data_IF_775723599830
#
_entry.id   IF_775723599830
#
_cell.length_a   1.000
_cell.length_b   1.000
_cell.length_c   1.000
_cell.angle_alpha   90.00
_cell.angle_beta   90.00
_cell.angle_gamma   90.00
#
_symmetry.space_group_name_H-M   'P 1'
#
loop_
_entity.id
_entity.type
_entity.pdbx_description
1 polymer ?
#
# COMPACT_ATOMS: atom_id res chain seq x y z
N UNK A 1 -2.16 -6.02 9.00
CA UNK A 1 -2.07 -6.71 10.29
C UNK A 1 -3.60 -6.43 10.85
N UNK A 2 -3.82 -7.51 11.66
CA UNK A 2 -5.38 -7.48 12.68
C UNK A 2 -4.35 -8.08 13.72
N UNK A 3 -5.61 -7.22 14.96
CA UNK A 3 -5.11 -7.39 16.42
C UNK A 3 -6.79 -8.13 16.44
N UNK A 4 -6.75 -8.16 17.56
CA UNK A 4 -8.73 -8.41 18.04
C UNK A 4 -9.38 -7.31 17.83
N UNK A 5 -8.63 -6.67 18.04
CA UNK A 5 -9.94 -4.87 17.87
C UNK A 5 -9.77 -4.30 16.58
N UNK A 6 -8.82 -3.87 15.83
CA UNK A 6 -8.39 -3.44 14.57
C UNK A 6 -7.83 -4.07 13.75
N UNK A 7 -8.00 -3.43 12.44
CA UNK A 7 -7.11 -3.49 11.24
C UNK A 7 -6.05 -2.43 10.74
N UNK A 8 -4.81 -2.93 10.64
CA UNK A 8 -4.19 -2.06 9.97
C UNK A 8 -3.69 -2.43 8.32
N UNK A 9 -4.03 -1.97 7.36
CA UNK A 9 -3.66 -2.50 5.77
C UNK A 9 -2.89 -0.87 5.54
N UNK A 10 -1.83 -1.74 4.27
CA UNK A 10 -1.13 -0.73 3.58
C UNK A 10 -1.04 -1.50 2.03
N UNK A 11 -1.87 -0.56 1.16
CA UNK A 11 -1.23 -0.80 -0.13
C UNK A 11 0.04 0.21 -0.50
N UNK A 12 0.82 -0.68 -1.22
CA UNK A 12 1.98 0.13 -1.55
C UNK A 12 2.28 0.16 -2.91
N UNK A 13 0.88 -0.18 -3.74
CA UNK A 13 0.68 0.34 -5.17
C UNK A 13 1.97 -0.29 -6.51
N UNK A 14 2.74 -1.29 -5.86
CA UNK A 14 3.49 -1.47 -7.15
C UNK A 14 3.48 -2.85 -7.80
N UNK A 15 4.13 -3.36 -8.72
CA UNK A 15 4.64 -5.02 -8.60
C UNK A 15 5.86 -5.38 -7.97
N UNK A 16 6.10 -6.48 -8.07
CA UNK A 16 7.62 -7.16 -7.50
C UNK A 16 8.87 -5.80 -8.34
N UNK A 17 8.90 -5.28 -9.22
CA UNK A 17 9.70 -4.96 -9.78
C UNK A 17 9.46 -3.28 -9.81
N UNK A 18 8.73 -2.93 -9.04
CA UNK A 18 8.55 -1.54 -8.86
C UNK A 18 7.20 -1.27 -10.10
N UNK A 19 7.36 -1.84 -10.87
CA UNK A 19 6.28 -1.50 -11.83
C UNK A 19 4.88 -1.04 -11.61
N UNK A 20 3.99 -0.82 -12.79
CA UNK A 20 2.92 -0.72 -13.21
C UNK A 20 2.07 -0.13 -11.73
N UNK A 21 2.85 0.94 -11.30
CA UNK A 21 2.10 1.80 -10.08
C UNK A 21 0.95 2.86 -9.88
N UNK A 22 0.12 2.07 -8.25
CA UNK A 22 -0.68 2.37 -8.18
C UNK A 22 -0.80 3.58 -7.02
N UNK A 23 -1.59 4.10 -6.39
CA UNK A 23 -1.40 5.31 -5.51
C UNK A 23 -1.38 4.37 -4.34
N UNK A 24 -0.22 4.43 -3.09
CA UNK A 24 -0.42 4.28 -2.31
C UNK A 24 -1.41 4.10 -1.29
N UNK A 25 -1.34 3.86 0.04
CA UNK A 25 -2.38 4.50 0.80
C UNK A 25 -2.31 3.13 2.06
N UNK A 26 -2.82 3.75 3.50
CA UNK A 26 -2.92 3.51 4.35
C UNK A 26 -4.75 3.15 4.64
N UNK A 27 -4.65 1.86 5.10
CA UNK A 27 -5.99 2.27 6.30
C UNK A 27 -6.27 1.89 7.70
N UNK A 28 -7.47 1.95 8.13
CA UNK A 28 -7.22 1.46 9.84
C UNK A 28 -8.40 1.68 10.31
N UNK A 29 -8.47 0.11 10.69
CA UNK A 29 -10.44 0.47 11.14
C UNK A 29 -10.66 -0.24 12.40
N UNK A 30 -11.67 0.02 13.14
CA UNK A 30 -12.11 -1.07 14.45
C UNK A 30 -12.78 -1.42 14.19
N UNK A 31 -12.76 -2.82 14.65
CA UNK A 31 -13.89 -3.98 14.17
C UNK A 31 -14.67 -4.43 15.52
N UNK A 32 -13.95 -3.79 16.33
CA UNK A 32 -15.31 -3.69 17.65
C UNK A 32 -16.29 -2.80 17.16
N UNK A 33 -16.39 -1.76 16.86
CA UNK A 33 -17.29 -0.40 16.62
C UNK A 33 -17.77 -0.01 15.18
N UNK A 34 -17.15 -0.75 13.70
CA UNK A 34 -17.20 -0.55 12.71
C UNK A 34 -16.43 -2.42 12.06
N UNK A 35 -17.45 -3.02 12.25
CA UNK A 35 -17.41 -4.65 12.17
C UNK A 35 -17.44 -5.11 10.67
N UNK A 36 -17.41 -3.71 9.47
CA UNK A 36 -18.00 -4.14 8.39
C UNK A 36 -16.69 -3.09 7.69
N UNK A 37 -15.96 -2.73 8.40
CA UNK A 37 -15.05 -1.95 8.02
C UNK A 37 -14.92 -0.71 6.81
N UNK A 38 -15.98 -0.39 7.04
CA UNK A 38 -16.75 1.64 6.43
C UNK A 38 -15.90 2.33 6.68
N UNK A 39 -15.73 2.70 7.86
CA UNK A 39 -15.02 3.88 8.37
C UNK A 39 -13.61 3.57 8.05
N UNK A 40 -12.90 4.01 7.36
CA UNK A 40 -11.34 4.48 7.69
C UNK A 40 -10.97 5.05 8.62
N UNK A 41 -10.23 4.77 9.84
CA UNK A 41 -9.94 6.13 10.41
C UNK A 41 -8.12 5.87 10.73
N UNK A 42 -7.27 5.78 9.47
CA UNK A 42 -5.90 6.18 9.37
C UNK A 42 -6.00 7.74 9.85
N UNK A 43 -6.09 8.54 8.77
CA UNK A 43 -6.14 10.22 9.03
C UNK A 43 -6.55 10.70 10.04
N UNK A 44 -7.51 10.28 10.83
CA UNK A 44 -8.24 10.27 12.39
C UNK A 44 -7.08 10.87 13.46
N UNK A 45 -7.01 11.89 13.94
CA UNK A 45 -6.06 12.60 14.82
C UNK A 45 -5.89 12.15 16.20
N UNK A 46 -7.35 11.60 17.15
CA UNK A 46 -7.27 10.95 17.63
C UNK A 46 -6.75 9.17 17.92
N UNK A 47 -6.48 9.16 16.45
CA UNK A 47 -6.01 7.47 16.26
C UNK A 47 -4.29 7.55 16.08
N UNK A 48 -3.63 9.07 16.11
CA UNK A 48 -2.53 8.94 15.84
C UNK A 48 -1.74 8.00 16.40
N UNK A 49 -1.73 8.31 17.32
CA UNK A 49 -0.45 7.09 18.50
C UNK A 49 -0.97 5.76 18.46
N UNK A 50 -2.34 4.61 17.93
CA UNK A 50 -2.33 3.73 17.78
C UNK A 50 -1.83 3.45 16.36
N UNK A 51 -1.97 4.26 15.79
CA UNK A 51 -1.58 4.20 14.22
C UNK A 51 0.30 3.94 14.36
N UNK A 52 0.76 4.47 14.62
CA UNK A 52 2.02 5.12 15.19
C UNK A 52 2.69 3.28 15.85
N UNK A 53 2.17 2.62 16.69
CA UNK A 53 1.96 1.34 17.66
C UNK A 53 1.71 0.38 16.46
N UNK A 54 0.94 0.54 15.52
CA UNK A 54 0.58 -0.61 14.61
C UNK A 54 1.60 -0.98 13.85
N UNK A 55 2.22 0.52 13.20
CA UNK A 55 3.15 0.11 12.35
C UNK A 55 4.31 -0.27 12.45
N UNK A 56 4.49 0.04 14.18
CA UNK A 56 5.88 -0.35 14.58
C UNK A 56 5.64 -1.85 14.58
N UNK A 57 4.63 -2.13 15.09
CA UNK A 57 4.57 -3.57 15.00
C UNK A 57 4.59 -4.40 13.88
N UNK A 58 3.61 -3.78 12.90
CA UNK A 58 3.84 -4.62 11.69
C UNK A 58 5.43 -4.34 11.15
N UNK A 59 6.20 -3.18 11.16
CA UNK A 59 7.60 -3.25 10.93
C UNK A 59 8.62 -4.50 11.48
N UNK A 60 8.05 -4.81 12.98
CA UNK A 60 8.59 -5.85 13.61
C UNK A 60 8.36 -7.30 12.79
N UNK A 61 6.63 -7.07 12.92
CA UNK A 61 6.33 -8.16 12.17
C UNK A 61 7.18 -9.06 11.00
N UNK A 62 7.06 -8.09 9.91
CA UNK A 62 7.78 -7.88 8.64
C UNK A 62 8.95 -8.35 8.56
N UNK A 63 10.32 -7.79 9.68
CA UNK A 63 11.59 -8.51 10.10
C UNK A 63 11.51 -9.94 10.29
N UNK A 64 10.41 -10.38 11.38
CA UNK A 64 10.77 -11.39 12.25
C UNK A 64 10.45 -12.74 11.31
N UNK A 65 8.74 -12.26 10.19
CA UNK A 65 8.91 -13.52 9.44
C UNK A 65 9.24 -13.51 7.96
N UNK A 66 10.70 -12.66 7.72
CA UNK A 66 11.77 -13.18 6.72
C UNK A 66 11.10 -12.19 5.84
N UNK A 67 9.97 -11.29 5.72
CA UNK A 67 9.62 -10.03 4.70
C UNK A 67 10.49 -8.75 4.90
N UNK A 68 11.70 -8.81 4.51
CA UNK A 68 13.02 -7.77 4.91
C UNK A 68 12.87 -6.79 3.35
N UNK A 69 12.49 -7.58 2.46
CA UNK A 69 12.54 -6.37 1.67
C UNK A 69 13.65 -7.20 0.47
N UNK A 70 14.59 -7.75 1.02
CA UNK A 70 16.03 -8.68 0.44
C UNK A 70 15.61 -9.49 -0.77
N UNK A 71 14.24 -9.85 -1.12
CA UNK A 71 14.06 -10.72 -2.11
C UNK A 71 13.72 -9.63 -3.38
N UNK A 72 12.94 -8.19 -2.84
CA UNK A 72 12.01 -7.30 -3.82
C UNK A 72 12.99 -6.02 -3.45
N UNK A 73 14.00 -5.78 -4.02
CA UNK A 73 14.67 -4.56 -3.28
C UNK A 73 14.22 -3.36 -3.57
N UNK A 74 13.53 -2.88 -5.14
CA UNK A 74 12.86 -1.92 -5.54
C UNK A 74 11.41 -1.46 -5.32
N UNK A 75 10.60 -2.86 -5.15
CA UNK A 75 9.56 -2.78 -4.49
C UNK A 75 9.57 -2.25 -2.92
N UNK A 76 10.33 -2.88 -2.22
CA UNK A 76 11.19 -2.45 -0.70
C UNK A 76 10.87 -0.95 -0.71
N UNK A 77 12.17 -0.68 -2.01
CA UNK A 77 12.08 1.39 -1.80
C UNK A 77 11.17 1.76 -1.54
N UNK A 78 10.06 1.57 -2.52
CA UNK A 78 8.45 1.76 -2.36
C UNK A 78 8.17 2.25 -1.32
N UNK A 79 7.93 1.00 -1.04
CA UNK A 79 6.68 0.53 0.29
C UNK A 79 7.46 1.64 1.48
N UNK A 80 8.80 1.48 1.61
CA UNK A 80 9.60 2.88 2.28
C UNK A 80 9.54 3.66 1.96
N UNK A 81 9.78 4.32 1.29
CA UNK A 81 9.19 6.04 0.58
C UNK A 81 7.77 6.24 1.09
N UNK A 82 6.82 5.12 1.04
CA UNK A 82 5.29 5.67 1.23
C UNK A 82 4.82 5.33 2.81
N UNK A 83 6.33 4.92 3.60
CA UNK A 83 5.59 4.30 4.83
C UNK A 83 5.32 5.21 5.89
N UNK A 84 5.55 6.37 5.88
CA UNK A 84 5.14 7.59 7.00
C UNK A 84 4.05 8.14 6.63
N UNK A 85 3.71 8.51 5.39
CA UNK A 85 2.65 8.71 4.44
C UNK A 85 2.28 10.05 5.20
N UNK A 86 3.30 10.89 5.08
CA UNK A 86 2.37 12.10 5.32
C UNK A 86 1.93 13.18 4.07
N UNK A 87 1.54 14.10 4.81
CA UNK A 87 0.84 15.38 3.77
C UNK A 87 1.47 14.98 1.99
N UNK A 88 2.93 14.91 2.36
CA UNK A 88 3.92 15.23 0.84
C UNK A 88 3.41 14.05 0.28
N UNK A 89 3.94 12.93 0.97
CA UNK A 89 3.53 11.63 0.37
C UNK A 89 2.54 10.93 -0.32
N UNK A 90 0.68 11.33 0.82
CA UNK A 90 -0.54 11.66 0.33
C UNK A 90 -0.25 12.49 -1.33
N UNK A 91 0.38 13.56 -0.77
CA UNK A 91 0.17 14.47 -2.33
C UNK A 91 0.58 13.94 -3.52
N UNK A 92 2.09 12.87 -3.17
CA UNK A 92 2.38 11.78 -4.41
C UNK A 92 1.69 10.86 -4.70
N UNK A 93 0.67 10.18 -4.33
CA UNK A 93 0.12 9.70 -4.37
C UNK A 93 -1.17 9.82 -4.77
N UNK A 94 -1.67 10.62 -4.84
CA UNK A 94 -2.74 11.53 -5.58
C UNK A 94 -2.03 11.84 -7.11
N UNK A 95 -1.29 12.14 -7.36
CA UNK A 95 -0.33 12.29 -8.51
C UNK A 95 -0.26 11.20 -9.01
N UNK A 96 0.23 9.69 -8.52
CA UNK A 96 0.27 8.67 -8.96
C UNK A 96 -1.11 8.18 -9.64
N UNK A 97 -2.24 8.41 -8.70
CA UNK A 97 -3.38 8.51 -9.01
C UNK A 97 -3.66 8.73 -10.26
N UNK A 98 -3.58 9.61 -10.97
CA UNK A 98 -4.11 10.62 -12.07
C UNK A 98 -3.01 9.51 -13.07
N UNK A 99 -1.73 9.77 -12.54
CA UNK A 99 -0.92 9.17 -14.02
C UNK A 99 -1.35 7.78 -14.09
N UNK A 100 -2.20 6.72 -13.01
CA UNK A 100 -2.44 5.82 -13.15
C UNK A 100 -3.92 5.84 -14.16
N UNK A 101 -4.74 6.87 -13.98
CA UNK A 101 -5.98 6.56 -15.02
C UNK A 101 -6.05 7.04 -15.90
N UNK A 102 -4.74 8.34 -16.36
CA UNK A 102 -4.28 8.93 -17.73
C UNK A 102 -3.65 7.38 -18.23
N UNK A 103 -3.18 6.91 -17.88
CA UNK A 103 -2.69 5.63 -18.48
C UNK A 103 -3.65 4.64 -19.05
N UNK A 104 -4.27 4.04 -18.06
CA UNK A 104 -5.45 3.20 -18.21
C UNK A 104 -6.46 3.57 -19.18
N UNK A 105 -6.68 4.83 -19.31
CA UNK A 105 -7.67 5.32 -20.60
C UNK A 105 -6.98 5.42 -21.58
N UNK A 106 -5.85 5.68 -22.24
CA UNK A 106 -5.12 5.33 -23.00
C UNK A 106 -4.74 3.99 -23.64
N UNK A 107 -4.52 2.94 -22.30
CA UNK A 107 -5.08 1.70 -23.09
C UNK A 107 -5.93 1.32 -23.33
N UNK A 108 -7.09 1.44 -22.32
CA UNK A 108 -8.59 0.92 -23.38
C UNK A 108 -8.99 1.52 -24.30
N UNK A 109 -8.46 2.79 -24.56
CA UNK A 109 -8.86 3.46 -26.12
C UNK A 109 -8.06 2.41 -27.12
N UNK A 110 -6.90 1.80 -26.67
CA UNK A 110 -5.90 0.93 -27.60
C UNK A 110 -6.57 -0.55 -27.57
N UNK A 111 -7.78 -0.63 -27.08
CA UNK A 111 -8.45 -1.69 -27.10
C UNK A 111 -7.55 -3.05 -25.83
N UNK A 112 -6.71 -2.78 -25.03
CA UNK A 112 -6.05 -3.48 -24.44
C UNK A 112 -6.97 -3.21 -22.64
N UNK A 113 -8.03 -4.77 -22.48
CA UNK A 113 -8.64 -4.52 -21.97
C UNK A 113 -7.70 -5.11 -20.27
N UNK A 114 -6.99 -6.53 -20.84
CA UNK A 114 -5.95 -6.82 -19.69
C UNK A 114 -4.62 -6.89 -20.13
N UNK A 115 -4.18 -5.74 -19.52
CA UNK A 115 -2.17 -5.38 -19.99
C UNK A 115 -1.83 -6.89 -18.67
N UNK A 116 -1.10 -6.91 -19.33
CA UNK A 116 -0.08 -8.06 -18.81
C UNK A 116 1.27 -6.99 -18.10
N UNK A 117 1.12 -7.28 -16.65
CA UNK A 117 1.85 -5.79 -15.54
C UNK A 117 2.85 -6.05 -15.46
N UNK A 118 3.18 -7.71 -15.19
CA UNK A 118 4.07 -8.43 -14.74
C UNK A 118 4.44 -9.27 -15.00
N UNK A 119 5.89 -9.98 -15.57
CA UNK A 119 6.38 -11.58 -15.86
C UNK A 119 7.43 -12.00 -15.01
N UNK A 120 6.66 -12.70 -13.77
CA UNK A 120 7.74 -12.74 -13.03
C UNK A 120 8.79 -13.75 -13.52
N UNK A 121 9.87 -13.44 -12.97
CA UNK A 121 11.12 -14.31 -12.98
C UNK A 121 10.94 -15.87 -13.67
N UNK A 122 11.52 -16.36 -14.57
CA UNK A 122 10.99 -17.83 -14.51
C UNK A 122 12.17 -18.40 -14.17
N UNK A 123 12.57 -18.60 -12.73
CA UNK A 123 13.35 -19.32 -12.07
C UNK A 123 13.84 -20.52 -12.83
N UNK A 124 15.36 -20.40 -13.47
CA UNK A 124 16.12 -21.26 -14.37
C UNK A 124 16.30 -22.34 -13.29
#
# INVERSE_FOLDING_TARGET
LRTKTHKLIYYYGCNYDGGYRTPPGWELYDLIQDPHETRNLYDDPDQAKLVTDLKQRLAKLRKRVGDDGSHYPVCEAIVQEFWDYDETDQAKAREISHQYLKRRQAELKAGKRNVLTHRGKLQK
#
